data_IF_504601699168
#
_entry.id   IF_504601699168
#
_cell.length_a   1.000
_cell.length_b   1.000
_cell.length_c   1.000
_cell.angle_alpha   90.00
_cell.angle_beta   90.00
_cell.angle_gamma   90.00
#
_symmetry.space_group_name_H-M   'P 1'
#
loop_
_entity.id
_entity.type
_entity.pdbx_description
1 polymer ?
#
# COMPACT_ATOMS: atom_id res chain seq x y z
N UNK A 1 42.24 11.75 19.47
CA UNK A 1 41.93 11.42 17.88
C UNK A 1 40.99 9.54 18.16
N UNK A 2 39.97 10.29 18.15
CA UNK A 2 38.77 8.79 17.54
C UNK A 2 37.42 10.03 17.84
N UNK A 3 36.99 10.09 16.32
CA UNK A 3 35.98 10.84 16.67
C UNK A 3 34.78 9.76 15.99
N UNK A 4 33.98 9.27 16.51
CA UNK A 4 32.10 9.53 15.87
C UNK A 4 31.50 8.25 16.65
N UNK A 5 30.60 9.08 17.45
CA UNK A 5 29.00 8.69 18.24
C UNK A 5 28.82 8.61 17.39
N UNK A 6 28.16 7.58 16.39
CA UNK A 6 27.11 7.32 16.21
C UNK A 6 25.46 6.95 17.03
N UNK A 7 25.02 8.10 16.49
CA UNK A 7 23.35 8.53 17.52
C UNK A 7 22.73 7.62 16.21
N UNK A 8 22.01 6.53 16.53
CA UNK A 8 21.27 5.97 15.74
C UNK A 8 19.94 7.08 15.49
N UNK A 9 19.75 7.71 14.89
CA UNK A 9 19.18 8.49 14.52
C UNK A 9 17.53 7.64 14.95
N UNK A 10 16.68 8.26 15.80
CA UNK A 10 15.21 7.42 16.19
C UNK A 10 14.29 7.83 15.08
N UNK A 11 14.35 7.22 13.94
CA UNK A 11 13.07 7.45 12.59
C UNK A 11 11.84 7.26 13.61
N UNK A 12 11.56 8.59 13.87
CA UNK A 12 9.77 8.78 14.12
C UNK A 12 9.04 8.10 13.30
N UNK A 13 8.78 7.06 14.01
CA UNK A 13 7.89 6.25 13.38
C UNK A 13 6.48 7.34 12.93
N UNK A 14 6.19 7.44 11.61
CA UNK A 14 4.83 7.97 11.10
C UNK A 14 3.66 7.14 11.23
N UNK A 15 2.91 7.50 12.30
CA UNK A 15 2.07 7.11 12.97
C UNK A 15 0.92 6.13 12.26
N UNK A 16 0.70 4.66 12.11
CA UNK A 16 -0.16 3.70 11.61
C UNK A 16 -1.47 4.30 11.97
N UNK A 17 -2.80 4.25 11.35
CA UNK A 17 -3.89 4.96 11.27
C UNK A 17 -4.47 3.32 11.15
N UNK A 18 -5.66 2.94 12.40
CA UNK A 18 -6.87 2.15 11.89
C UNK A 18 -8.03 2.25 10.74
N UNK A 19 -8.44 1.96 10.06
CA UNK A 19 -9.17 1.62 8.98
C UNK A 19 -10.61 2.72 9.82
N UNK A 20 -10.42 2.46 11.14
CA UNK A 20 -11.98 3.01 11.80
C UNK A 20 -12.04 4.44 12.61
N UNK A 21 -10.10 4.51 12.30
CA UNK A 21 -9.75 6.00 12.79
C UNK A 21 -10.40 6.99 11.45
N UNK A 22 -10.52 6.40 9.89
CA UNK A 22 -10.32 7.32 8.95
C UNK A 22 -12.02 6.94 7.90
N UNK A 23 -12.70 5.99 8.54
CA UNK A 23 -14.14 5.76 8.57
C UNK A 23 -13.99 5.31 6.77
N UNK A 24 -12.86 4.74 6.55
CA UNK A 24 -12.91 4.06 5.18
C UNK A 24 -14.06 3.10 4.69
N UNK A 25 -14.88 3.85 4.24
CA UNK A 25 -15.98 2.37 3.56
C UNK A 25 -15.58 1.44 2.60
N UNK A 26 -15.32 0.11 3.26
CA UNK A 26 -15.13 -1.03 2.48
C UNK A 26 -16.04 -1.24 1.16
N UNK A 27 -16.95 -0.79 1.22
CA UNK A 27 -17.80 -1.21 -0.47
C UNK A 27 -17.28 -0.29 -1.27
N UNK A 28 -16.65 0.73 -0.99
CA UNK A 28 -16.33 1.70 -2.03
C UNK A 28 -15.02 1.53 -2.65
N UNK A 29 -14.01 0.28 -2.16
CA UNK A 29 -13.04 -0.27 -2.76
C UNK A 29 -13.32 -1.78 -3.76
N UNK A 30 -12.81 -1.29 -4.69
CA UNK A 30 -12.38 -2.20 -5.84
C UNK A 30 -12.11 -3.38 -5.52
N UNK A 31 -13.48 -4.87 -6.10
CA UNK A 31 -12.60 -5.93 -5.66
C UNK A 31 -11.51 -6.44 -6.21
N UNK A 32 -11.01 -5.76 -7.73
CA UNK A 32 -10.04 -5.77 -8.25
C UNK A 32 -9.15 -5.73 -7.67
N UNK A 33 -8.65 -4.58 -7.13
CA UNK A 33 -7.70 -3.52 -6.30
C UNK A 33 -7.18 -4.55 -5.10
N UNK A 34 -8.43 -4.74 -4.38
CA UNK A 34 -8.33 -5.57 -3.42
C UNK A 34 -7.21 -7.05 -3.42
N UNK A 35 -8.16 -8.09 -4.75
CA UNK A 35 -7.60 -8.92 -5.34
C UNK A 35 -5.92 -9.30 -5.85
N UNK A 36 -5.79 -8.01 -6.38
CA UNK A 36 -3.98 -7.94 -6.73
C UNK A 36 -3.23 -8.00 -5.72
N UNK A 37 -3.78 -6.79 -5.00
CA UNK A 37 -2.81 -6.91 -3.53
C UNK A 37 -3.10 -7.76 -2.99
N UNK A 38 -4.01 -9.06 -2.64
CA UNK A 38 -4.04 -10.01 -2.39
C UNK A 38 -3.11 -11.32 -2.60
N UNK A 39 -3.28 -11.43 -4.13
CA UNK A 39 -2.07 -12.34 -5.25
C UNK A 39 -0.78 -11.90 -4.86
N UNK A 40 -0.51 -10.10 -4.47
CA UNK A 40 1.11 -10.09 -4.25
C UNK A 40 1.66 -10.56 -3.14
N UNK A 41 0.24 -10.12 -1.90
CA UNK A 41 0.87 -10.25 -0.74
C UNK A 41 1.11 -11.92 0.02
N UNK A 42 -0.05 -12.84 -0.80
CA UNK A 42 0.33 -14.41 -0.50
C UNK A 42 1.72 -15.09 -1.52
N UNK A 43 2.18 -14.03 -2.08
CA UNK A 43 3.36 -14.53 -2.86
C UNK A 43 4.78 -13.67 -2.14
N UNK A 44 4.35 -13.31 -1.02
CA UNK A 44 5.38 -12.69 -0.19
C UNK A 44 5.69 -11.49 -0.09
N UNK A 45 4.88 -10.77 -1.04
CA UNK A 45 5.61 -8.93 -1.71
C UNK A 45 4.33 -8.17 -0.93
N UNK A 46 5.14 -7.23 -0.25
CA UNK A 46 4.05 -5.67 0.09
C UNK A 46 3.54 -5.54 -0.49
N UNK A 47 2.24 -5.11 -0.86
CA UNK A 47 1.22 -4.29 -1.79
C UNK A 47 0.22 -3.47 -0.89
N UNK A 48 -0.14 -2.41 -1.67
CA UNK A 48 -1.10 -1.73 -0.55
C UNK A 48 -1.36 -0.41 -2.19
N UNK A 49 -2.78 -0.51 -1.87
CA UNK A 49 -3.82 0.79 -2.95
C UNK A 49 -2.85 1.76 -1.75
N UNK A 50 -2.78 2.87 -2.87
CA UNK A 50 -1.94 4.51 -2.74
C UNK A 50 -2.40 5.35 -3.43
N UNK A 51 -2.26 6.37 -3.39
CA UNK A 51 -2.55 7.23 -4.49
C UNK A 51 -3.66 8.56 -4.45
N UNK A 52 -4.58 8.40 -5.31
CA UNK A 52 -6.21 9.14 -5.00
C UNK A 52 -6.88 8.70 -4.57
N UNK A 53 -7.03 7.27 -5.10
CA UNK A 53 -8.05 6.50 -4.23
C UNK A 53 -8.16 6.53 -2.96
N UNK A 54 -6.80 6.98 -1.96
CA UNK A 54 -6.76 6.57 -0.60
C UNK A 54 -7.43 8.08 -0.13
N UNK A 55 -7.09 8.94 -0.71
CA UNK A 55 -7.30 10.37 -0.40
C UNK A 55 -9.23 10.89 -0.89
N UNK A 56 -9.79 9.87 -1.65
CA UNK A 56 -10.95 9.65 -1.88
C UNK A 56 -11.53 8.68 -0.75
N UNK A 57 -11.14 8.07 -0.65
CA UNK A 57 -11.97 7.32 0.39
C UNK A 57 -11.95 7.87 1.78
N UNK A 58 -11.11 8.57 2.11
CA UNK A 58 -10.77 8.98 3.43
C UNK A 58 -12.22 10.87 3.41
N UNK A 59 -12.03 10.92 2.62
CA UNK A 59 -12.94 12.26 2.05
C UNK A 59 -14.65 11.40 1.91
N UNK A 60 -14.75 10.07 1.91
CA UNK A 60 -16.10 9.61 2.19
C UNK A 60 -16.44 9.44 0.36
N UNK A 61 -15.46 9.92 -0.55
CA UNK A 61 -16.00 10.25 -2.06
C UNK A 61 -15.48 8.59 -2.80
N UNK A 62 -16.15 8.76 -3.85
CA UNK A 62 -15.96 7.22 -4.55
C UNK A 62 -14.54 7.43 -5.60
N UNK A 63 -13.85 6.39 -5.31
CA UNK A 63 -12.85 6.54 -6.17
C UNK A 63 -12.78 6.29 -7.83
N UNK A 64 -11.87 7.09 -8.33
CA UNK A 64 -12.14 6.67 -10.06
C UNK A 64 -11.74 5.28 -11.01
N UNK A 65 -10.54 5.92 -9.96
CA UNK A 65 -9.24 4.51 -10.99
C UNK A 65 -8.60 3.65 -9.07
N UNK A 66 -8.17 2.93 -8.82
CA UNK A 66 -7.50 2.38 -8.33
C UNK A 66 -5.80 1.74 -8.42
N UNK A 67 -4.58 2.54 -7.63
CA UNK A 67 -3.43 2.07 -7.92
C UNK A 67 -2.96 1.47 -7.03
N UNK A 68 -2.24 0.38 -7.06
CA UNK A 68 -1.07 -0.55 -6.00
C UNK A 68 0.04 -0.28 -6.44
N UNK A 69 0.85 0.16 -4.53
CA UNK A 69 2.03 0.11 -5.23
C UNK A 69 2.70 -1.41 -4.53
N UNK A 70 3.49 -1.54 -4.77
CA UNK A 70 4.41 -3.26 -4.40
C UNK A 70 6.06 -2.90 -4.68
N UNK A 71 6.78 -3.44 -3.40
CA UNK A 71 8.20 -3.82 -3.89
C UNK A 71 8.62 -4.95 -4.75
N UNK A 72 7.41 -5.71 -4.92
CA UNK A 72 8.06 -6.44 -6.24
C UNK A 72 8.34 -5.49 -7.30
N UNK A 73 9.75 -5.94 -8.53
CA UNK A 73 10.20 -5.60 -9.63
C UNK A 73 9.02 -5.61 -10.25
N UNK A 74 8.91 -5.42 -11.41
CA UNK A 74 8.09 -5.49 -13.11
C UNK A 74 8.31 -6.84 -13.27
N UNK A 75 9.31 -7.74 -13.30
CA UNK A 75 9.93 -8.65 -13.84
C UNK A 75 9.40 -9.91 -12.79
N UNK A 76 9.12 -9.70 -11.27
CA UNK A 76 8.73 -10.16 -10.11
C UNK A 76 6.77 -10.71 -10.54
N UNK A 77 6.41 -8.91 -10.87
CA UNK A 77 4.97 -8.88 -10.63
C UNK A 77 4.32 -10.21 -11.62
N UNK A 78 4.82 -10.10 -13.54
CA UNK A 78 4.87 -10.74 -14.73
C UNK A 78 4.40 -11.78 -14.64
N UNK A 79 4.57 -13.08 -13.65
CA UNK A 79 4.55 -14.07 -13.85
C UNK A 79 3.08 -14.59 -12.82
N UNK A 80 2.84 -13.93 -11.89
CA UNK A 80 1.43 -13.73 -11.34
C UNK A 80 0.23 -13.10 -11.90
N UNK A 81 0.23 -12.56 -12.99
CA UNK A 81 -0.79 -11.68 -13.80
C UNK A 81 -0.47 -12.13 -15.53
N UNK A 82 -0.51 -13.11 -15.63
CA UNK A 82 -0.81 -13.63 -17.19
C UNK A 82 -2.04 -13.48 -18.29
N UNK A 83 -1.69 -12.70 -19.03
CA UNK A 83 -3.02 -12.72 -20.36
C UNK A 83 -2.90 -14.26 -20.86
N UNK A 84 -4.58 -14.66 -20.91
CA UNK A 84 -4.60 -15.73 -21.25
C UNK A 84 -4.86 -16.13 -22.91
#
# INVERSE_FOLDING_TARGET
>A
MLIKSIEAQAISLKPLYDAAEHQIQNHLISRNAIKVCQVLQDAGFEAYIVGGAVRDLILGLQPKDFDVATNATPEQVKPYFVEP
#
